data_IF_638980932577
#
_entry.id   IF_638980932577
#
_cell.length_a   1.000
_cell.length_b   1.000
_cell.length_c   1.000
_cell.angle_alpha   90.00
_cell.angle_beta   90.00
_cell.angle_gamma   90.00
#
_symmetry.space_group_name_H-M   'P 1'
#
loop_
_entity.id
_entity.type
_entity.pdbx_description
1 polymer ?
#
# COMPACT_ATOMS: atom_id res chain seq x y z
N UNK A 1 -8.63 23.78 -26.28
CA UNK A 1 -7.81 23.16 -24.52
C UNK A 1 -8.68 22.34 -23.94
N UNK A 2 -8.23 20.85 -23.13
CA UNK A 2 -8.36 20.51 -22.47
C UNK A 2 -8.16 18.75 -22.55
N UNK A 3 -6.53 18.28 -22.20
CA UNK A 3 -6.79 17.29 -22.58
C UNK A 3 -6.55 16.67 -20.51
N UNK A 4 -7.29 16.22 -20.24
CA UNK A 4 -7.09 15.13 -18.60
C UNK A 4 -6.34 14.25 -18.84
N UNK A 5 -5.17 15.03 -18.02
CA UNK A 5 -3.70 13.80 -18.17
C UNK A 5 -4.14 12.93 -16.82
N UNK A 6 -4.86 11.75 -17.15
CA UNK A 6 -5.12 11.08 -16.13
C UNK A 6 -3.78 9.98 -15.85
N UNK A 7 -3.17 10.74 -15.17
CA UNK A 7 -1.74 9.44 -14.40
C UNK A 7 -2.37 8.96 -13.20
N UNK A 8 -2.83 7.63 -13.11
CA UNK A 8 -3.07 6.89 -12.15
C UNK A 8 -2.16 6.39 -11.45
N UNK A 9 -1.75 6.55 -10.60
CA UNK A 9 -0.54 6.09 -9.53
C UNK A 9 0.19 4.83 -9.80
N UNK A 10 1.30 4.26 -10.26
CA UNK A 10 2.25 3.14 -10.56
C UNK A 10 1.51 2.52 -9.32
N UNK A 11 1.10 1.37 -8.57
CA UNK A 11 1.44 0.52 -7.31
C UNK A 11 2.62 0.00 -7.52
N UNK A 12 3.57 0.31 -6.79
CA UNK A 12 4.40 -0.84 -6.29
C UNK A 12 4.15 -1.72 -5.77
N UNK A 13 4.67 -2.71 -6.79
CA UNK A 13 4.45 -4.42 -5.96
C UNK A 13 5.20 -4.51 -4.66
N UNK A 14 5.34 -4.76 -3.84
CA UNK A 14 5.94 -5.22 -2.67
C UNK A 14 5.94 -6.88 -2.98
N UNK A 15 6.96 -7.17 -2.98
CA UNK A 15 7.04 -8.71 -3.13
C UNK A 15 7.11 -9.11 -1.50
N UNK A 16 6.44 -10.54 -1.72
CA UNK A 16 6.51 -11.25 -0.39
C UNK A 16 7.74 -11.34 -0.18
N UNK A 17 8.25 -11.27 1.33
CA UNK A 17 9.41 -12.09 1.89
C UNK A 17 8.95 -11.82 3.17
N UNK A 18 8.50 -12.89 3.82
CA UNK A 18 8.92 -13.43 5.38
C UNK A 18 8.71 -13.07 6.61
N UNK A 19 7.96 -13.76 7.68
CA UNK A 19 7.91 -12.65 8.99
C UNK A 19 8.90 -13.40 9.78
N UNK A 20 10.21 -12.60 9.40
CA UNK A 20 11.38 -12.72 10.61
C UNK A 20 12.20 -11.21 10.59
N UNK A 21 11.70 -10.53 11.62
CA UNK A 21 12.31 -9.96 12.55
C UNK A 21 11.22 -8.72 12.55
N UNK A 22 10.94 -9.16 13.82
CA UNK A 22 9.58 -7.99 14.55
C UNK A 22 10.68 -7.59 15.87
N UNK A 23 11.44 -7.37 15.81
CA UNK A 23 12.69 -7.25 16.97
C UNK A 23 13.84 -6.33 16.90
N UNK A 24 13.69 -5.39 16.05
CA UNK A 24 14.83 -4.44 16.10
C UNK A 24 14.37 -3.21 16.59
N UNK A 25 13.99 -2.30 17.53
CA UNK A 25 14.15 -0.80 17.77
C UNK A 25 15.56 -0.42 17.74
N UNK A 26 15.54 -0.27 16.64
CA UNK A 26 17.06 0.86 16.16
C UNK A 26 17.93 0.99 15.04
N UNK A 27 17.23 2.46 14.48
CA UNK A 27 18.40 2.87 13.49
C UNK A 27 17.14 3.39 12.45
N UNK A 28 16.16 2.46 11.75
CA UNK A 28 15.68 3.03 10.54
C UNK A 28 14.74 3.69 11.20
N UNK A 29 14.55 5.10 10.78
CA UNK A 29 13.23 5.93 10.90
C UNK A 29 11.61 5.38 10.46
N UNK A 30 10.79 5.50 11.09
CA UNK A 30 9.63 4.98 10.87
C UNK A 30 9.21 5.63 9.44
N UNK A 31 8.11 5.46 8.52
CA UNK A 31 7.40 5.80 7.86
C UNK A 31 6.78 7.11 8.20
N UNK A 32 6.22 7.30 9.52
CA UNK A 32 5.80 8.30 9.77
C UNK A 32 6.72 9.57 10.01
N UNK A 33 7.89 9.01 10.46
CA UNK A 33 9.11 10.24 10.49
C UNK A 33 9.77 10.41 9.59
N UNK A 34 9.60 9.32 8.36
CA UNK A 34 10.51 10.12 7.03
C UNK A 34 9.43 11.28 6.40
N UNK A 35 8.17 10.86 6.24
CA UNK A 35 6.87 11.95 5.71
C UNK A 35 7.24 13.08 6.74
N UNK A 36 7.49 12.85 8.13
CA UNK A 36 7.33 14.12 8.71
C UNK A 36 8.52 15.22 8.32
N UNK A 37 9.69 14.50 8.18
CA UNK A 37 11.11 15.32 7.55
C UNK A 37 10.59 15.72 6.36
N UNK A 38 9.67 15.34 5.66
CA UNK A 38 9.36 15.93 3.83
C UNK A 38 8.22 17.11 4.01
N UNK A 39 7.46 16.97 4.58
CA UNK A 39 6.57 18.11 4.71
C UNK A 39 6.18 18.48 5.85
N UNK A 40 7.28 18.45 7.25
CA UNK A 40 7.14 19.10 8.16
C UNK A 40 5.71 19.02 9.14
N UNK A 41 5.48 17.50 9.27
CA UNK A 41 4.53 17.27 10.08
C UNK A 41 4.51 17.36 11.92
N UNK A 42 3.61 18.12 12.14
CA UNK A 42 3.84 18.30 14.17
C UNK A 42 3.61 16.73 14.48
N UNK A 43 4.08 16.85 16.02
CA UNK A 43 3.85 15.69 16.47
C UNK A 43 2.56 15.08 17.32
N UNK A 44 1.42 15.47 17.05
CA UNK A 44 -0.13 15.51 16.69
C UNK A 44 -0.14 14.97 15.37
N UNK A 45 -0.21 15.23 14.35
CA UNK A 45 -0.30 14.62 12.99
C UNK A 45 0.58 13.66 13.02
N UNK A 46 1.67 13.50 13.49
CA UNK A 46 2.43 11.98 13.49
C UNK A 46 1.71 10.73 14.20
N UNK A 47 1.04 11.90 15.33
CA UNK A 47 0.46 10.39 16.24
C UNK A 47 -0.90 9.99 15.65
N UNK A 48 -1.90 10.98 15.24
CA UNK A 48 -2.80 10.61 14.33
C UNK A 48 -3.01 9.81 13.22
N UNK A 49 -1.42 10.43 12.25
CA UNK A 49 -1.18 9.14 11.43
C UNK A 49 -0.75 7.80 11.74
N UNK A 50 -0.08 7.57 12.88
CA UNK A 50 0.20 6.11 13.61
C UNK A 50 -1.08 5.77 14.14
N UNK A 51 -1.97 6.27 14.57
CA UNK A 51 -3.43 5.56 14.82
C UNK A 51 -3.93 4.97 13.90
N UNK A 52 -4.06 5.96 12.56
CA UNK A 52 -4.83 5.32 11.49
C UNK A 52 -4.23 4.17 10.73
N UNK A 53 -2.70 4.51 10.73
CA UNK A 53 -2.29 2.58 10.28
C UNK A 53 -2.55 1.67 10.57
N UNK A 54 -1.96 2.18 12.33
CA UNK A 54 -1.90 0.89 13.49
C UNK A 54 -3.80 0.25 13.45
N UNK A 55 -4.65 0.81 13.15
CA UNK A 55 -6.10 0.70 13.45
C UNK A 55 -5.82 -0.31 11.85
N UNK A 56 -5.77 0.35 10.86
CA UNK A 56 -6.56 -0.02 9.49
C UNK A 56 -5.05 -1.69 9.28
N UNK A 57 -4.52 -1.33 9.46
CA UNK A 57 -3.17 -2.23 9.40
C UNK A 57 -3.72 -3.78 9.99
N UNK A 58 -4.21 -3.61 11.39
CA UNK A 58 -4.82 -4.72 11.94
C UNK A 58 -5.88 -5.58 11.04
N UNK A 59 -6.53 -4.99 10.70
CA UNK A 59 -7.90 -5.36 10.03
C UNK A 59 -7.41 -5.60 8.51
N UNK A 60 -6.88 -5.31 7.58
CA UNK A 60 -5.98 -5.49 6.55
C UNK A 60 -5.36 -6.93 6.69
N UNK A 61 -4.32 -6.90 8.01
CA UNK A 61 -3.84 -8.42 8.05
C UNK A 61 -4.47 -9.77 8.09
N UNK A 62 -6.04 -9.48 9.04
CA UNK A 62 -6.67 -10.52 9.04
C UNK A 62 -7.53 -10.77 7.79
N UNK A 63 -7.51 -10.05 6.97
CA UNK A 63 -8.28 -10.03 5.66
C UNK A 63 -7.04 -10.81 4.81
N UNK A 64 -6.02 -10.63 4.80
CA UNK A 64 -4.88 -10.97 4.05
C UNK A 64 -4.87 -12.90 4.77
N UNK A 65 -4.75 -12.76 5.60
CA UNK A 65 -5.16 -14.00 6.08
C UNK A 65 -6.12 -15.58 6.08
N UNK A 66 -7.62 -14.36 5.80
CA UNK A 66 -8.44 -14.87 5.08
C UNK A 66 -8.19 -15.22 3.45
N UNK A 67 -8.05 -14.43 2.92
CA UNK A 67 -7.79 -14.21 1.23
C UNK A 67 -6.52 -15.72 1.22
N UNK A 68 -5.90 -15.68 2.01
CA UNK A 68 -5.16 -16.82 1.89
C UNK A 68 -5.42 -18.34 2.28
N UNK A 69 -6.45 -18.30 2.79
CA UNK A 69 -6.99 -19.62 3.48
C UNK A 69 -8.26 -20.30 2.34
N UNK A 70 -8.74 -19.11 1.63
CA UNK A 70 -9.54 -18.99 1.25
C UNK A 70 -8.62 -19.56 -0.95
N UNK A 71 -7.79 -18.49 -0.52
CA UNK A 71 -7.17 -19.28 -2.26
C UNK A 71 -6.42 -20.89 -1.85
N UNK A 72 -6.10 -21.39 -0.59
CA UNK A 72 -5.98 -23.00 -0.31
C UNK A 72 -6.94 -23.64 -0.56
N UNK A 73 -7.91 -23.33 -0.25
CA UNK A 73 -9.53 -24.14 -0.33
C UNK A 73 -9.86 -24.41 -1.11
N UNK A 74 -9.74 -23.13 -2.43
CA UNK A 74 -9.98 -23.49 -3.95
C UNK A 74 -8.73 -24.08 -4.82
N UNK A 75 -7.48 -23.92 -4.15
CA UNK A 75 -6.23 -24.96 -4.73
C UNK A 75 -6.70 -26.33 -4.46
N UNK A 76 -6.99 -26.88 -2.81
CA UNK A 76 -7.26 -28.13 -2.73
C UNK A 76 -8.61 -28.88 -3.20
N UNK A 77 -9.22 -28.21 -4.09
CA UNK A 77 -10.36 -28.68 -4.97
C UNK A 77 -9.85 -29.23 -6.94
N UNK A 78 -8.30 -29.13 -6.37
CA UNK A 78 -7.59 -29.64 -7.94
C UNK A 78 -7.65 -30.88 -7.60
N UNK A 79 -8.51 -32.17 -7.41
CA UNK A 79 -8.70 -33.32 -7.14
C UNK A 79 -9.61 -34.07 -8.81
N UNK A 80 -9.35 -34.94 -8.59
CA UNK A 80 -10.65 -36.01 -9.40
C UNK A 80 -11.84 -35.53 -8.88
N UNK A 81 -12.37 -35.71 -7.88
CA UNK A 81 -13.88 -35.45 -7.31
C UNK A 81 -13.73 -33.81 -6.53
N UNK A 82 -13.44 -33.40 -7.74
CA UNK A 82 -13.80 -31.55 -7.05
C UNK A 82 -14.86 -31.53 -6.84
N UNK A 83 -15.37 -30.60 -6.22
CA UNK A 83 -16.63 -29.84 -6.01
C UNK A 83 -16.83 -28.56 -6.84
N UNK A 84 -17.16 -28.39 -7.49
CA UNK A 84 -17.84 -26.81 -8.67
C UNK A 84 -18.12 -26.05 -7.35
N UNK A 85 -19.23 -26.10 -6.87
CA UNK A 85 -20.19 -25.46 -6.05
C UNK A 85 -18.80 -24.57 -4.68
N UNK A 86 -18.03 -25.73 -4.30
CA UNK A 86 -16.86 -25.64 -3.20
C UNK A 86 -15.90 -24.48 -3.69
N UNK A 87 -15.65 -24.76 -5.22
CA UNK A 87 -14.95 -23.97 -5.96
C UNK A 87 -15.58 -21.71 -5.79
N UNK A 88 -16.64 -22.25 -6.28
CA UNK A 88 -17.11 -21.04 -7.16
C UNK A 88 -17.45 -19.70 -5.20
N UNK A 89 -18.01 -20.47 -4.19
CA UNK A 89 -18.43 -20.15 -3.34
C UNK A 89 -16.82 -19.27 -2.65
N UNK A 90 -16.31 -20.54 -2.91
CA UNK A 90 -14.94 -19.60 -1.89
C UNK A 90 -14.12 -18.85 -2.71
N UNK A 91 -14.10 -18.88 -4.26
CA UNK A 91 -13.71 -17.88 -5.25
C UNK A 91 -15.06 -16.27 -4.78
N UNK A 92 -16.26 -16.42 -4.51
CA UNK A 92 -16.94 -15.42 -4.26
C UNK A 92 -16.52 -14.41 -3.18
N UNK A 93 -16.14 -15.29 -2.28
CA UNK A 93 -15.74 -14.77 -0.63
C UNK A 93 -14.02 -14.00 -1.42
N UNK A 94 -13.21 -14.49 -1.38
CA UNK A 94 -11.91 -14.51 -1.99
C UNK A 94 -12.50 -12.81 -2.63
N UNK A 95 -13.31 -13.00 -4.16
CA UNK A 95 -13.84 -11.14 -4.52
C UNK A 95 -14.35 -10.65 -3.29
N UNK A 96 -15.02 -10.99 -2.49
CA UNK A 96 -15.36 -10.12 -0.95
C UNK A 96 -13.76 -9.49 -0.52
N UNK A 97 -13.32 -10.51 0.29
CA UNK A 97 -11.98 -10.22 1.14
C UNK A 97 -10.89 -9.20 0.15
N UNK A 98 -11.07 -9.42 -1.23
CA UNK A 98 -10.09 -8.57 -2.05
C UNK A 98 -10.51 -7.32 -2.52
N UNK A 99 -11.99 -7.02 -2.25
CA UNK A 99 -12.61 -5.79 -2.76
C UNK A 99 -12.91 -4.72 -1.28
N UNK A 100 -12.76 -5.97 0.00
CA UNK A 100 -12.52 -5.10 1.59
C UNK A 100 -11.33 -4.25 1.61
N UNK A 101 -10.05 -5.56 1.48
CA UNK A 101 -8.79 -4.96 1.37
C UNK A 101 -8.32 -3.78 0.41
N UNK A 102 -9.29 -4.08 -0.94
CA UNK A 102 -9.11 -2.46 -1.80
C UNK A 102 -9.37 -1.15 -0.68
N UNK A 103 -10.68 -1.23 -0.60
CA UNK A 103 -11.60 -0.07 0.12
C UNK A 103 -10.36 0.19 1.30
N UNK A 104 -10.64 -0.99 2.13
CA UNK A 104 -9.40 -0.13 3.07
C UNK A 104 -8.65 0.44 3.30
N UNK A 105 -7.36 -0.04 1.98
CA UNK A 105 -6.41 0.33 2.04
C UNK A 105 -6.21 1.90 1.21
N UNK A 106 -7.47 2.36 0.26
CA UNK A 106 -7.81 3.32 -0.06
C UNK A 106 -8.56 4.34 1.05
N UNK A 107 -9.13 4.09 1.94
CA UNK A 107 -9.77 4.74 2.99
C UNK A 107 -8.40 5.07 3.96
N UNK A 108 -7.21 3.97 4.48
CA UNK A 108 -6.41 4.46 4.73
C UNK A 108 -5.27 5.58 4.42
N UNK A 109 -5.46 5.72 3.18
CA UNK A 109 -4.33 6.76 2.09
C UNK A 109 -5.63 8.26 2.56
N UNK A 110 -6.83 7.68 2.59
CA UNK A 110 -7.91 8.77 2.32
C UNK A 110 -7.64 9.34 4.02
N UNK A 111 -7.93 8.81 4.64
CA UNK A 111 -7.44 9.38 6.07
C UNK A 111 -6.52 10.14 6.61
N UNK A 112 -4.96 9.59 6.13
CA UNK A 112 -4.08 10.10 6.37
C UNK A 112 -3.77 11.35 5.27
N UNK A 113 -4.54 11.54 4.40
CA UNK A 113 -4.26 13.09 3.19
C UNK A 113 -5.10 13.76 4.08
N UNK A 114 -6.51 13.67 5.07
CA UNK A 114 -7.23 14.41 5.79
C UNK A 114 -5.88 14.85 6.84
N UNK A 115 -5.43 14.22 7.48
CA UNK A 115 -4.20 14.75 8.53
C UNK A 115 -3.25 15.83 7.71
N UNK A 116 -2.81 15.64 6.88
CA UNK A 116 -2.17 17.43 5.85
C UNK A 116 -2.96 18.81 6.02
N UNK A 117 -2.20 19.37 6.23
CA UNK A 117 -2.70 20.48 5.52
C UNK A 117 -2.28 20.98 3.73
N UNK A 118 -3.24 21.78 3.32
CA UNK A 118 -3.52 21.73 1.66
C UNK A 118 -1.34 22.44 1.59
N UNK A 119 -0.88 22.99 2.25
CA UNK A 119 0.78 23.16 1.96
C UNK A 119 1.36 22.61 2.25
N UNK A 120 1.14 21.19 3.19
CA UNK A 120 2.04 20.05 3.52
C UNK A 120 1.53 19.17 2.27
N UNK A 121 0.36 19.31 1.65
CA UNK A 121 -0.14 18.07 0.28
C UNK A 121 1.06 18.44 -1.08
N UNK A 122 0.90 20.31 -0.74
CA UNK A 122 1.13 20.82 -2.16
C UNK A 122 2.67 20.85 -2.08
N UNK A 123 3.85 20.44 -0.87
CA UNK A 123 5.12 20.56 -0.54
C UNK A 123 5.15 18.71 -0.64
N UNK A 124 4.42 17.91 -0.41
CA UNK A 124 4.77 16.73 -0.61
C UNK A 124 4.54 16.59 -2.19
N UNK A 125 3.89 16.70 -3.17
CA UNK A 125 3.72 16.97 -4.51
C UNK A 125 5.15 17.74 -5.40
N UNK A 126 5.19 18.66 -4.83
CA UNK A 126 6.63 19.18 -4.94
C UNK A 126 7.74 18.44 -4.70
N UNK A 127 7.98 17.83 -3.87
CA UNK A 127 9.16 16.92 -3.50
C UNK A 127 9.32 15.67 -4.71
N UNK A 128 7.77 14.91 -4.74
CA UNK A 128 7.76 13.66 -5.37
C UNK A 128 7.83 13.83 -7.12
N UNK A 129 7.09 15.09 -7.46
CA UNK A 129 8.10 14.99 -8.52
C UNK A 129 9.42 15.41 -8.88
N UNK A 130 10.00 16.45 -8.16
CA UNK A 130 11.42 16.39 -7.98
C UNK A 130 12.56 15.20 -8.28
N UNK A 131 11.78 14.06 -7.39
CA UNK A 131 12.15 12.66 -6.87
C UNK A 131 12.33 12.13 -8.61
N UNK A 132 10.88 11.72 -8.76
CA UNK A 132 10.75 11.60 -10.44
C UNK A 132 11.78 12.16 -11.42
N UNK A 133 11.91 13.15 -11.15
CA UNK A 133 12.51 13.66 -12.09
C UNK A 133 14.09 13.51 -12.36
N UNK A 134 14.62 13.28 -10.72
CA UNK A 134 16.12 12.72 -10.71
C UNK A 134 16.28 11.09 -11.52
N UNK A 135 15.03 10.19 -10.51
CA UNK A 135 15.11 9.11 -10.83
C UNK A 135 14.91 9.05 -12.58
N UNK A 136 14.43 9.82 -13.19
CA UNK A 136 14.37 9.75 -14.80
C UNK A 136 15.54 9.98 -15.42
N UNK A 137 16.35 11.43 -15.16
CA UNK A 137 17.83 11.29 -15.54
C UNK A 137 18.55 10.41 -15.24
N UNK A 138 18.77 9.56 -13.86
CA UNK A 138 19.42 9.17 -13.58
C UNK A 138 19.22 7.33 -14.52
N UNK A 139 18.00 7.38 -15.29
CA UNK A 139 18.01 6.34 -15.95
C UNK A 139 18.84 6.15 -17.30
N UNK A 140 18.61 7.52 -17.66
CA UNK A 140 18.55 8.48 -18.66
C UNK A 140 20.50 8.02 -18.84
N UNK A 141 21.33 9.18 -17.93
CA UNK A 141 22.57 8.63 -18.02
C UNK A 141 23.10 6.94 -17.97
N UNK A 142 22.32 6.07 -17.29
CA UNK A 142 23.00 4.37 -17.24
C UNK A 142 22.61 4.02 -18.75
N UNK A 143 21.75 4.51 -19.10
CA UNK A 143 20.98 3.63 -20.87
C UNK A 143 22.36 4.63 -21.93
N UNK A 144 23.13 5.32 -21.60
CA UNK A 144 23.78 6.18 -22.13
C UNK A 144 24.96 5.96 -22.31
N UNK A 145 25.38 5.24 -21.41
CA UNK A 145 26.57 4.52 -20.90
C UNK A 145 26.88 3.15 -21.81
N UNK A 146 25.74 2.56 -21.90
CA UNK A 146 25.82 1.50 -22.36
C UNK A 146 25.77 1.63 -23.83
#
# INVERSE_FOLDING_TARGET
MKLVKLFGIALIAIGLSSPAMAQQSGGQPDQVDQLAQMVGLSEDQQKEIRGIIEEMQAEIQELQGEAQQLQQQIQAQIKPDYDEDAIRDNAEKLGDVTGEMTAMSTLMQAKVDAVFTQEQRDELNKRMQQMQQQMQQQRQMQQGMQ
#
